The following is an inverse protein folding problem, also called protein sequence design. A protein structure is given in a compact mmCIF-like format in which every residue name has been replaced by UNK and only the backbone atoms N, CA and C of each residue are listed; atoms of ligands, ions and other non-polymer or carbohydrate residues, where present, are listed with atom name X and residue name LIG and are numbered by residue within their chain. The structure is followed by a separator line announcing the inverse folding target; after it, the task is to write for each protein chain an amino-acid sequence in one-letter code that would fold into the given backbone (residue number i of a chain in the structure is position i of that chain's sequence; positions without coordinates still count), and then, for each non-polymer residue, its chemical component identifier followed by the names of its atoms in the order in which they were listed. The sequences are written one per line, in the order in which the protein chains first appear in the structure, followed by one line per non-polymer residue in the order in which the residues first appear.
data_IF_557605136040
#
_entry.id   IF_557605136040
#
_cell.length_a   1.000
_cell.length_b   1.000
_cell.length_c   1.000
_cell.angle_alpha   90.00
_cell.angle_beta   90.00
_cell.angle_gamma   90.00
#
_symmetry.space_group_name_H-M   'P 1'
#
loop_
_entity.id
_entity.type
_entity.pdbx_description
1 polymer ?
#
# COMPACT_ATOMS: atom_id res chain seq x y z
N UNK A 1 -19.63 9.94 -9.87
CA UNK A 1 -18.12 9.24 -8.95
C UNK A 1 -17.94 9.65 -8.06
N UNK A 2 -18.41 9.24 -6.99
CA UNK A 2 -17.80 9.65 -5.28
C UNK A 2 -16.28 9.39 -5.54
N UNK A 3 -15.56 10.11 -5.58
CA UNK A 3 -13.69 10.27 -5.27
C UNK A 3 -13.93 10.14 -3.55
N UNK A 4 -13.46 8.72 -3.02
CA UNK A 4 -13.11 8.01 -2.06
C UNK A 4 -12.63 9.23 -1.65
N UNK A 5 -12.28 10.34 -1.09
CA UNK A 5 -11.33 11.01 -0.30
C UNK A 5 -10.44 10.41 0.81
N UNK A 6 -10.12 9.22 0.88
CA UNK A 6 -9.61 8.45 2.31
C UNK A 6 -8.13 9.28 2.36
N UNK A 7 -7.67 9.62 3.67
CA UNK A 7 -6.55 10.48 4.00
C UNK A 7 -5.55 9.80 3.68
N UNK A 8 -4.68 9.76 2.90
CA UNK A 8 -2.94 9.00 2.73
C UNK A 8 -2.42 8.22 4.20
N UNK A 9 -2.24 7.65 3.62
CA UNK A 9 -1.35 6.51 5.01
C UNK A 9 0.28 6.79 4.79
N UNK A 10 0.49 7.23 6.38
CA UNK A 10 1.31 8.14 6.30
C UNK A 10 2.69 7.03 6.59
N UNK A 11 2.93 5.50 5.96
CA UNK A 11 3.93 4.12 6.61
C UNK A 11 3.94 3.75 5.35
N UNK A 12 5.17 2.86 5.07
CA UNK A 12 5.62 2.24 4.02
C UNK A 12 4.25 1.13 3.60
N UNK A 13 3.92 0.53 2.71
CA UNK A 13 2.98 -0.35 2.64
C UNK A 13 3.78 -1.72 2.21
N UNK A 14 3.08 -2.95 3.08
CA UNK A 14 2.95 -4.00 3.23
C UNK A 14 3.47 -4.78 2.15
N UNK A 15 4.46 -5.42 1.71
CA UNK A 15 4.98 -6.43 0.21
C UNK A 15 4.81 -7.36 0.24
N UNK A 16 4.27 -8.19 -0.43
CA UNK A 16 4.11 -9.59 -0.63
C UNK A 16 6.44 -10.11 -0.50
N UNK A 17 6.21 -11.28 0.55
CA UNK A 17 7.84 -11.49 0.43
C UNK A 17 8.11 -12.24 -0.70
N UNK A 18 7.36 -12.80 -1.74
CA UNK A 18 7.86 -13.65 -3.24
C UNK A 18 8.61 -12.45 -3.79
N UNK A 19 9.42 -12.58 -4.03
CA UNK A 19 10.12 -11.41 -4.86
C UNK A 19 9.59 -11.38 -6.16
N UNK A 20 9.04 -12.54 -6.64
CA UNK A 20 7.91 -12.23 -8.06
C UNK A 20 6.52 -11.66 -8.16
N UNK A 21 6.21 -11.74 -6.98
CA UNK A 21 4.96 -11.19 -6.78
C UNK A 21 4.63 -9.57 -6.27
N UNK A 22 5.36 -9.25 -4.97
CA UNK A 22 5.78 -7.84 -4.58
C UNK A 22 4.36 -7.35 -4.06
N UNK A 23 2.93 -8.28 -4.36
CA UNK A 23 2.15 -7.51 -4.66
C UNK A 23 1.84 -6.71 -2.97
N UNK A 24 0.65 -5.53 -2.43
CA UNK A 24 0.41 -4.80 -1.68
C UNK A 24 -0.72 -6.04 -1.10
N UNK A 25 -0.55 -5.73 0.66
CA UNK A 25 -1.43 -6.14 1.50
C UNK A 25 -2.67 -5.23 0.81
N UNK A 26 -3.65 -6.07 1.01
CA UNK A 26 -4.94 -5.40 0.54
C UNK A 26 -5.87 -6.61 1.30
N UNK A 27 -7.33 -5.78 1.15
CA UNK A 27 -8.41 -6.35 1.80
C UNK A 27 -8.62 -7.75 0.83
N UNK A 28 -8.65 -8.12 0.72
CA UNK A 28 -8.51 -9.72 -0.17
C UNK A 28 -7.89 -10.75 0.53
N UNK A 29 -6.71 -9.95 0.72
CA UNK A 29 -6.10 -10.91 1.71
C UNK A 29 -5.97 -11.96 2.33
N UNK A 30 -6.33 -13.16 3.15
CA UNK A 30 -6.82 -13.78 4.20
C UNK A 30 -5.48 -13.51 5.08
N UNK A 31 -6.31 -13.45 6.36
CA UNK A 31 -5.40 -12.94 7.52
C UNK A 31 -5.58 -13.82 8.56
N UNK A 32 -4.79 -14.73 8.89
CA UNK A 32 -4.92 -15.26 10.34
C UNK A 32 -4.22 -14.33 11.37
N UNK A 33 -4.92 -13.79 12.16
CA UNK A 33 -4.40 -12.90 13.77
C UNK A 33 -3.59 -13.27 14.61
N UNK A 34 -4.21 -14.52 15.01
CA UNK A 34 -3.23 -15.32 16.41
C UNK A 34 -1.90 -16.14 15.63
N UNK A 35 -1.71 -16.41 14.09
CA UNK A 35 -0.51 -16.62 14.12
C UNK A 35 -0.08 -15.18 13.42
N UNK A 36 -0.51 -14.75 13.20
CA UNK A 36 0.31 -13.46 13.05
C UNK A 36 1.21 -13.34 11.72
N UNK A 37 0.36 -13.71 10.00
CA UNK A 37 0.70 -13.93 9.04
C UNK A 37 -0.72 -13.69 8.16
N UNK A 38 -0.18 -13.60 6.45
CA UNK A 38 -1.80 -13.38 6.05
C UNK A 38 -1.39 -13.99 4.69
N UNK A 39 -2.15 -14.77 4.16
CA UNK A 39 -1.60 -15.09 2.71
C UNK A 39 -2.55 -14.23 1.04
N UNK A 40 -1.59 -13.94 0.81
CA UNK A 40 -1.18 -13.01 -0.90
C UNK A 40 -2.50 -13.68 -1.71
N UNK A 41 -3.34 -12.75 -1.93
CA UNK A 41 -4.54 -13.38 -2.91
C UNK A 41 -3.95 -13.34 -4.42
N UNK A 42 -3.00 -13.41 -4.77
CA UNK A 42 -2.27 -13.42 -6.28
C UNK A 42 -1.59 -14.38 -6.36
N UNK A 43 -0.36 -14.66 -5.09
CA UNK A 43 0.22 -15.70 -5.29
C UNK A 43 0.68 -17.03 -4.20
N UNK A 44 -0.94 -16.67 -3.08
CA UNK A 44 -0.73 -17.68 -2.13
C UNK A 44 0.32 -17.79 -1.19
N UNK A 45 1.29 -17.17 -1.33
CA UNK A 45 2.49 -17.16 -0.55
C UNK A 45 1.95 -16.72 1.45
N UNK A 46 2.65 -17.00 1.89
CA UNK A 46 2.46 -16.59 3.64
C UNK A 46 3.43 -15.86 3.39
N UNK A 47 3.21 -14.83 4.26
CA UNK A 47 3.75 -13.80 4.53
C UNK A 47 3.42 -13.50 5.81
N UNK A 48 4.72 -13.44 6.80
CA UNK A 48 4.26 -13.23 8.28
C UNK A 48 4.16 -11.41 8.44
N UNK A 49 3.13 -11.05 9.48
CA UNK A 49 2.83 -9.04 9.68
C UNK A 49 5.04 -8.64 9.97
N UNK A 50 5.00 -7.51 9.52
CA UNK A 50 6.17 -7.30 9.97
C UNK A 50 5.82 -6.25 11.18
N UNK A 51 6.90 -5.88 12.37
CA UNK A 51 6.72 -5.67 13.51
C UNK A 51 6.16 -4.70 14.20
N UNK A 52 6.17 -3.75 13.10
CA UNK A 52 4.93 -2.50 13.44
C UNK A 52 3.35 -3.09 13.23
N UNK A 53 2.87 -4.25 13.40
CA UNK A 53 1.76 -4.74 12.91
C UNK A 53 1.56 -5.84 14.56
N UNK A 54 2.81 -6.15 15.28
CA UNK A 54 2.47 -7.34 16.23
C UNK A 54 1.03 -6.91 17.34
N UNK A 55 0.59 -5.95 17.16
CA UNK A 55 -0.75 -5.81 17.82
C UNK A 55 -1.96 -5.79 16.97
N UNK A 56 -1.81 -6.09 15.83
CA UNK A 56 -2.67 -6.78 14.78
C UNK A 56 -3.89 -7.49 15.89
N UNK A 57 -5.48 -7.30 15.59
CA UNK A 57 -6.45 -8.18 15.81
C UNK A 57 -7.67 -7.95 14.92
N UNK A 58 -9.07 -8.27 15.01
CA UNK A 58 -9.38 -8.33 14.32
C UNK A 58 -10.41 -7.27 15.07
N UNK A 59 -10.46 -6.73 15.73
CA UNK A 59 -10.97 -5.12 16.63
C UNK A 59 -9.70 -4.06 16.12
N UNK A 60 -8.15 -4.36 16.04
CA UNK A 60 -7.42 -3.24 15.50
C UNK A 60 -6.88 -3.99 14.22
N UNK A 61 -7.61 -3.55 12.72
CA UNK A 61 -7.13 -4.02 11.86
C UNK A 61 -6.29 -2.76 11.20
N UNK A 62 -5.23 -3.01 10.11
CA UNK A 62 -4.79 -1.65 9.86
C UNK A 62 -5.96 -1.19 8.61
N UNK A 63 -5.41 -0.06 8.09
CA UNK A 63 -6.50 0.55 6.73
C UNK A 63 -6.50 -0.66 5.71
N UNK A 64 -5.28 -1.07 5.62
CA UNK A 64 -5.05 -2.15 4.30
C UNK A 64 -5.92 -3.01 4.11
N UNK A 65 -6.44 -3.76 5.59
CA UNK A 65 -7.17 -4.63 5.37
C UNK A 65 -8.81 -4.17 5.42
N UNK A 66 -9.19 -3.12 5.51
CA UNK A 66 -10.46 -2.96 5.85
C UNK A 66 -11.08 -2.33 4.45
N UNK A 67 -12.59 -3.36 4.34
CA UNK A 67 -13.05 -3.28 2.95
C UNK A 67 -13.46 -1.29 2.48
N UNK A 68 -13.09 -0.74 3.25
CA UNK A 68 -13.33 0.93 2.82
C UNK A 68 -12.66 1.07 2.26
N UNK A 69 -11.13 0.55 2.31
CA UNK A 69 -9.59 1.03 1.86
C UNK A 69 -9.25 -0.20 0.79
N UNK A 70 -10.37 -0.12 -0.42
CA UNK A 70 -9.92 -1.05 -1.75
C UNK A 70 -8.90 -0.21 -2.36
N UNK A 71 -8.83 1.34 -2.29
CA UNK A 71 -8.23 2.34 -2.95
C UNK A 71 -7.44 2.94 -1.90
N UNK A 72 -5.91 3.33 -1.77
CA UNK A 72 -5.28 4.25 -0.82
C UNK A 72 -4.16 4.18 -1.44
N UNK A 73 -3.78 5.68 -0.59
CA UNK A 73 -2.74 6.22 -0.64
C UNK A 73 -1.70 6.19 -0.21
N UNK A 74 -0.50 5.48 -0.15
CA UNK A 74 1.06 5.48 0.58
C UNK A 74 1.91 7.09 0.45
N UNK A 75 2.18 7.44 1.49
CA UNK A 75 2.94 8.65 1.80
C UNK A 75 4.35 8.11 2.04
N UNK A 76 5.34 8.33 1.17
CA UNK A 76 6.13 7.40 1.22
C UNK A 76 7.61 8.09 1.83
N UNK A 77 8.01 8.23 3.29
CA UNK A 77 9.05 8.80 3.78
C UNK A 77 10.42 8.21 3.19
N UNK A 78 10.43 9.18 1.58
CA UNK A 78 11.37 9.19 0.77
C UNK A 78 12.10 10.53 0.99
N UNK A 79 13.49 10.67 0.39
CA UNK A 79 13.91 11.58 0.07
C UNK A 79 12.97 12.71 -0.54
N UNK A 80 13.65 13.59 -0.20
CA UNK A 80 12.86 15.19 -0.95
C UNK A 80 12.53 14.86 -2.02
N UNK A 81 10.99 15.04 -2.86
CA UNK A 81 10.55 15.17 -4.00
C UNK A 81 11.19 16.34 -4.65
N UNK A 82 11.99 15.98 -5.72
CA UNK A 82 12.71 17.00 -6.79
C UNK A 82 11.35 17.93 -7.37
N UNK A 83 11.86 19.22 -7.34
CA UNK A 83 11.35 20.27 -7.87
C UNK A 83 10.51 19.99 -9.19
N UNK A 84 9.12 20.04 -9.34
CA UNK A 84 9.10 19.80 -10.91
C UNK A 84 9.48 20.53 -11.96
N UNK A 85 9.65 20.54 -13.10
CA UNK A 85 10.85 21.17 -13.91
C UNK A 85 9.67 20.96 -15.46
N UNK A 86 9.76 21.98 -15.39
CA UNK A 86 8.83 22.53 -17.04
C UNK A 86 9.52 23.39 -18.00
N UNK A 87 9.93 22.63 -19.23
CA UNK A 87 10.26 23.06 -20.95
C UNK A 87 9.34 23.53 -21.75
N UNK A 88 9.19 24.57 -21.92
CA UNK A 88 8.29 25.27 -23.22
C UNK A 88 9.37 24.82 -24.27
N UNK A 89 9.11 24.06 -25.09
CA UNK A 89 9.71 24.28 -26.52
C UNK A 89 8.77 24.96 -27.65
N UNK A 90 9.23 25.80 -27.98
CA UNK A 90 8.26 26.23 -29.28
C UNK A 90 8.95 26.73 -30.32
N UNK A 91 8.44 25.75 -31.33
CA UNK A 91 8.94 26.17 -32.88
C UNK A 91 8.29 27.40 -33.19
N UNK A 92 9.20 28.37 -34.22
CA UNK A 92 8.88 29.25 -34.94
C UNK A 92 9.09 29.69 -35.86
N UNK A 93 9.29 28.89 -36.40
CA UNK A 93 9.68 28.49 -38.29
C UNK A 93 8.13 29.49 -38.68
N UNK A 94 8.49 30.41 -39.34
CA UNK A 94 7.72 31.29 -40.62
C UNK A 94 8.00 31.07 -41.82
#
# INVERSE_FOLDING_TARGET
MQSYHLPPLNYDPVMCTNKTCRSILNPFCNVDYRAKFWICNFCLQRNNFPPQYAGISEQLQPAELSPQYTTVEYTLMRMPAQPAVFLFVVDTCM
#
